data_IF_658513089982
#
_entry.id   IF_658513089982
#
_cell.length_a   1.000
_cell.length_b   1.000
_cell.length_c   1.000
_cell.angle_alpha   90.00
_cell.angle_beta   90.00
_cell.angle_gamma   90.00
#
_symmetry.space_group_name_H-M   'P 1'
#
loop_
_entity.id
_entity.type
_entity.pdbx_description
1 polymer ?
#
# COMPACT_ATOMS: atom_id res chain seq x y z
N UNK A 1 11.65 -7.29 10.40
CA UNK A 1 10.39 -6.86 9.62
C UNK A 1 11.68 -6.40 8.17
N UNK A 2 11.21 -6.40 7.20
CA UNK A 2 11.65 -6.67 5.69
C UNK A 2 10.69 -6.07 4.56
N UNK A 3 11.17 -5.18 3.93
CA UNK A 3 10.06 -4.90 2.44
C UNK A 3 10.36 -5.60 1.01
N UNK A 4 9.84 -6.48 0.15
CA UNK A 4 10.18 -6.52 -0.78
C UNK A 4 9.14 -6.71 -2.02
N UNK A 5 9.55 -7.28 -3.13
CA UNK A 5 8.54 -7.49 -4.32
C UNK A 5 8.12 -9.27 -3.57
N UNK A 6 6.35 -9.30 -3.86
CA UNK A 6 6.06 -10.53 -3.82
C UNK A 6 6.47 -11.67 -4.22
N UNK A 7 6.66 -12.84 -4.03
CA UNK A 7 6.70 -14.02 -4.78
C UNK A 7 5.53 -14.38 -4.95
N UNK A 8 5.42 -14.98 -6.38
CA UNK A 8 3.91 -15.83 -6.71
C UNK A 8 3.19 -16.16 -5.60
N UNK A 9 3.64 -16.68 -4.56
CA UNK A 9 2.83 -17.39 -3.70
C UNK A 9 2.40 -16.36 -2.38
N UNK A 10 3.09 -15.52 -2.70
CA UNK A 10 2.57 -14.25 -1.35
C UNK A 10 1.52 -13.40 -1.88
N UNK A 11 1.37 -13.16 -2.99
CA UNK A 11 0.40 -12.37 -3.56
C UNK A 11 -0.93 -12.62 -2.89
N UNK A 12 -1.28 -14.11 -3.12
CA UNK A 12 -2.77 -14.73 -2.39
C UNK A 12 -2.63 -14.28 -1.14
N UNK A 13 -1.39 -13.81 -0.19
CA UNK A 13 -1.61 -13.81 0.85
C UNK A 13 -1.93 -12.19 1.03
N UNK A 14 -1.07 -11.50 -0.06
CA UNK A 14 -1.41 -10.20 -0.02
C UNK A 14 -2.54 -9.74 -0.18
N UNK A 15 -3.59 -10.22 -1.43
CA UNK A 15 -4.69 -10.07 -1.84
C UNK A 15 -5.98 -10.73 -0.37
N UNK A 16 -5.71 -11.53 0.01
CA UNK A 16 -6.34 -11.68 1.67
C UNK A 16 -6.37 -10.75 3.15
N UNK A 17 -5.10 -9.83 2.81
CA UNK A 17 -5.01 -8.69 3.67
C UNK A 17 -5.45 -7.80 3.37
N UNK A 18 -5.61 -7.18 1.92
CA UNK A 18 -6.39 -6.21 1.47
C UNK A 18 -7.91 -6.29 1.40
N UNK A 19 -8.21 -8.00 1.05
CA UNK A 19 -9.77 -8.01 0.71
C UNK A 19 -10.03 -7.60 2.56
N UNK A 20 -9.28 -8.32 3.89
CA UNK A 20 -9.63 -8.10 5.01
C UNK A 20 -9.66 -6.59 5.58
N UNK A 21 -9.21 -5.91 4.68
CA UNK A 21 -8.96 -4.56 5.03
C UNK A 21 -10.39 -3.55 4.28
N UNK A 22 -11.09 -4.23 3.66
CA UNK A 22 -12.15 -4.21 2.78
C UNK A 22 -11.67 -3.29 1.21
N UNK A 23 -10.38 -3.54 0.91
CA UNK A 23 -10.33 -3.18 -0.03
C UNK A 23 -9.86 -4.61 -1.24
N UNK A 24 -10.78 -4.03 -2.24
CA UNK A 24 -10.73 -4.81 -3.26
C UNK A 24 -9.82 -5.02 -4.75
N UNK A 25 -8.86 -5.64 -4.86
CA UNK A 25 -8.21 -5.58 -6.18
C UNK A 25 -8.06 -5.88 -7.11
N UNK A 26 -8.67 -5.56 -8.33
CA UNK A 26 -8.51 -5.87 -9.33
C UNK A 26 -7.90 -6.49 -10.03
N UNK A 27 -8.00 -8.28 -10.88
CA UNK A 27 -7.25 -8.91 -11.08
C UNK A 27 -6.08 -8.62 -12.15
N UNK A 28 -6.05 -7.84 -12.77
CA UNK A 28 -5.64 -7.32 -13.84
C UNK A 28 -4.30 -6.60 -13.13
N UNK A 29 -4.28 -6.04 -11.84
CA UNK A 29 -3.69 -5.05 -11.57
C UNK A 29 -2.94 -5.97 -10.44
N UNK A 30 -3.08 -7.00 -9.92
CA UNK A 30 -2.21 -7.88 -9.20
C UNK A 30 -1.92 -8.95 -10.71
N UNK A 31 -1.50 -9.06 -11.79
CA UNK A 31 -1.13 -9.64 -12.73
C UNK A 31 0.14 -8.53 -13.61
N UNK A 32 -0.32 -7.19 -14.09
CA UNK A 32 0.77 -6.75 -14.54
C UNK A 32 1.52 -5.46 -13.64
N UNK A 33 0.49 -5.14 -12.01
CA UNK A 33 0.90 -4.08 -11.26
C UNK A 33 2.04 -5.07 -10.65
N UNK A 34 2.68 -4.28 -9.64
CA UNK A 34 4.01 -4.25 -8.68
C UNK A 34 3.14 -4.61 -7.27
N UNK A 35 3.45 -5.88 -6.67
CA UNK A 35 3.18 -6.34 -4.89
C UNK A 35 4.17 -5.95 -4.69
N UNK A 36 4.33 -5.14 -3.24
CA UNK A 36 5.38 -5.37 -2.35
C UNK A 36 4.65 -5.79 -0.70
N UNK A 37 5.49 -6.69 -0.62
CA UNK A 37 5.26 -7.56 1.19
C UNK A 37 5.68 -6.91 2.24
N UNK A 38 5.58 -6.56 3.19
CA UNK A 38 6.15 -6.40 4.93
C UNK A 38 5.99 -7.74 5.01
N UNK A 39 7.03 -8.50 5.48
CA UNK A 39 7.66 -9.61 5.91
C UNK A 39 8.09 -10.07 7.29
N UNK A 40 7.50 -10.43 7.94
CA UNK A 40 8.86 -10.72 9.13
C UNK A 40 8.82 -12.21 9.41
N UNK A 41 10.17 -12.95 9.19
CA UNK A 41 10.62 -14.02 8.76
C UNK A 41 9.87 -14.76 7.51
N UNK A 42 8.37 -16.14 7.61
CA UNK A 42 7.85 -15.77 6.39
C UNK A 42 6.62 -15.81 6.62
N UNK A 43 6.26 -14.28 7.29
CA UNK A 43 4.82 -14.18 7.76
C UNK A 43 4.50 -12.95 6.99
N UNK A 44 4.00 -13.06 5.80
CA UNK A 44 3.13 -11.34 5.60
C UNK A 44 2.03 -10.80 6.66
N UNK A 45 2.78 -9.48 6.69
CA UNK A 45 2.40 -8.67 7.75
C UNK A 45 1.52 -7.00 7.39
N UNK A 46 1.68 -7.35 5.99
CA UNK A 46 1.46 -6.05 5.52
C UNK A 46 1.70 -6.56 3.76
N UNK A 47 0.88 -5.83 3.02
CA UNK A 47 1.03 -5.53 1.60
C UNK A 47 0.80 -3.83 1.21
N UNK A 48 1.33 -3.94 0.12
CA UNK A 48 0.84 -2.43 -0.85
C UNK A 48 1.44 -3.17 -2.58
N UNK A 49 -0.29 -2.94 -3.23
CA UNK A 49 0.14 -2.86 -4.90
C UNK A 49 0.16 -1.52 -5.75
N UNK A 50 1.20 -1.82 -6.27
CA UNK A 50 1.33 -0.72 -7.45
C UNK A 50 0.87 -0.76 -9.03
N UNK A 51 0.14 -0.24 -9.13
CA UNK A 51 -0.69 0.24 -10.80
C UNK A 51 0.27 1.23 -11.24
N UNK A 52 1.64 0.84 -12.29
CA UNK A 52 2.25 1.74 -12.27
C UNK A 52 2.96 2.91 -11.55
N UNK A 53 2.17 4.08 -11.01
CA UNK A 53 2.92 5.29 -10.21
C UNK A 53 1.51 5.44 -9.69
N UNK A 54 0.43 4.82 -9.20
CA UNK A 54 -0.56 4.19 -8.53
C UNK A 54 -0.94 3.68 -7.81
N UNK A 55 -0.41 3.68 -6.01
CA UNK A 55 -0.96 2.86 -4.99
C UNK A 55 -2.35 2.84 -5.33
N UNK A 56 -2.74 1.54 -5.23
CA UNK A 56 -4.26 0.45 -5.72
C UNK A 56 -4.10 0.50 -4.42
N UNK A 57 -3.63 -0.12 -3.69
CA UNK A 57 -3.45 -0.24 -2.06
C UNK A 57 -2.61 -0.24 -1.47
N UNK A 58 -2.86 -0.36 -0.29
CA UNK A 58 -1.73 -0.06 1.15
C UNK A 58 -2.91 -1.13 1.95
N UNK A 59 -2.33 -2.19 2.61
CA UNK A 59 -3.32 -3.02 3.67
C UNK A 59 -2.25 -3.77 4.74
N UNK A 60 -2.52 -3.59 5.97
CA UNK A 60 -2.01 -4.43 7.64
C UNK A 60 -2.30 -4.96 8.05
N UNK A 61 -1.95 -6.22 8.03
CA UNK A 61 -3.07 -6.73 9.06
C UNK A 61 -3.53 -6.85 10.44
N UNK A 62 -4.96 -6.95 10.81
CA UNK A 62 -5.36 -6.42 12.03
C UNK A 62 -4.35 -6.31 13.29
N UNK A 63 -4.40 -5.32 14.05
CA UNK A 63 -3.53 -5.81 15.09
C UNK A 63 -2.09 -5.73 15.07
N UNK A 64 -1.79 -5.22 14.00
CA UNK A 64 -0.14 -4.48 13.69
C UNK A 64 -0.19 -3.04 13.00
N UNK A 65 -1.12 -2.51 12.93
CA UNK A 65 -1.16 -1.05 13.04
C UNK A 65 -1.03 0.17 13.61
N UNK A 66 -0.34 1.00 13.46
CA UNK A 66 0.20 1.64 14.29
C UNK A 66 1.76 1.36 14.65
N UNK A 67 2.41 0.24 13.87
CA UNK A 67 3.35 -0.39 13.90
C UNK A 67 4.69 0.35 12.81
N UNK A 68 4.18 1.23 12.23
CA UNK A 68 5.30 1.73 11.09
C UNK A 68 5.32 1.07 9.77
N UNK A 69 4.29 -0.28 9.37
CA UNK A 69 4.39 -1.19 8.60
C UNK A 69 4.18 -0.68 7.17
N UNK A 70 2.98 0.36 7.57
CA UNK A 70 2.33 0.84 6.34
C UNK A 70 3.45 1.86 5.98
N UNK A 71 4.22 2.64 6.32
CA UNK A 71 5.11 3.66 6.63
C UNK A 71 6.28 3.17 5.46
N UNK A 72 6.70 2.03 6.04
CA UNK A 72 7.89 1.17 5.25
C UNK A 72 7.37 0.55 3.85
N UNK A 73 5.99 0.63 3.99
CA UNK A 73 5.67 -0.32 2.44
C UNK A 73 5.65 1.22 1.56
N UNK A 74 5.28 2.05 1.98
CA UNK A 74 4.77 3.49 1.41
C UNK A 74 6.25 3.79 0.47
N UNK A 75 7.58 4.16 1.32
CA UNK A 75 8.50 4.27 1.46
C UNK A 75 9.55 3.65 0.20
N UNK A 76 9.33 2.26 0.79
CA UNK A 76 10.01 1.49 -0.60
C UNK A 76 9.27 1.43 -1.75
N UNK A 77 7.87 1.55 -1.55
CA UNK A 77 7.46 2.18 -3.07
C UNK A 77 8.17 3.50 -3.80
N UNK A 78 8.38 4.23 -3.20
CA UNK A 78 8.81 5.68 -3.34
C UNK A 78 10.19 5.65 -3.87
N UNK A 79 11.23 4.99 -2.98
CA UNK A 79 12.43 4.49 -3.68
C UNK A 79 12.92 3.75 -4.71
N UNK A 80 11.27 3.83 -5.57
CA UNK A 80 11.67 2.41 -6.75
C UNK A 80 10.58 3.47 -7.82
N UNK A 81 9.71 4.28 -7.51
CA UNK A 81 9.05 5.62 -8.37
C UNK A 81 9.54 6.50 -8.03
N UNK A 82 9.69 7.05 -9.28
CA UNK A 82 10.45 8.73 -9.36
C UNK A 82 9.01 9.29 -8.68
N UNK A 83 7.59 9.03 -8.80
CA UNK A 83 6.95 9.48 -8.06
C UNK A 83 5.65 8.99 -7.50
N UNK A 84 4.67 8.88 -6.94
CA UNK A 84 3.86 8.33 -6.29
C UNK A 84 2.64 8.75 -6.00
N UNK A 85 1.30 8.47 -6.60
CA UNK A 85 -0.50 9.00 -6.31
C UNK A 85 -0.74 8.19 -5.64
N UNK A 86 -2.04 8.65 -4.63
CA UNK A 86 -3.14 7.41 -4.62
C UNK A 86 -4.54 7.85 -4.07
N UNK A 87 -5.05 7.20 -3.69
CA UNK A 87 -6.74 7.40 -3.98
C UNK A 87 -7.34 6.89 -2.50
N UNK A 88 -7.81 8.14 -1.65
CA UNK A 88 -8.19 7.19 -0.23
C UNK A 88 -8.94 7.87 0.49
N UNK A 89 -9.69 7.50 1.95
CA UNK A 89 -10.53 8.40 2.38
C UNK A 89 -10.38 9.09 3.54
N UNK A 90 -10.84 10.60 3.68
CA UNK A 90 -10.21 11.52 4.04
C UNK A 90 -9.71 11.45 5.68
N UNK A 91 -10.29 10.45 6.92
CA UNK A 91 -9.29 9.61 7.48
C UNK A 91 -8.16 8.76 7.54
N UNK A 92 -7.82 8.70 6.12
CA UNK A 92 -6.68 8.06 5.90
C UNK A 92 -5.02 9.28 5.94
N UNK A 93 -5.96 10.22 5.26
CA UNK A 93 -5.02 11.33 5.16
C UNK A 93 -3.90 11.90 6.18
N UNK A 94 -3.81 11.95 7.44
CA UNK A 94 -2.80 12.16 8.35
C UNK A 94 -1.68 10.83 8.13
N UNK A 95 -1.98 10.16 7.63
CA UNK A 95 -0.97 8.73 7.06
C UNK A 95 -0.09 9.00 6.10
N UNK A 96 -1.03 9.74 4.95
CA UNK A 96 -0.07 9.91 3.70
C UNK A 96 0.59 11.49 3.86
N UNK A 97 0.01 12.26 4.71
CA UNK A 97 0.80 14.02 4.90
C UNK A 97 1.95 13.49 6.05
N UNK A 98 2.27 12.01 7.25
CA UNK A 98 3.25 12.14 7.45
C UNK A 98 4.79 11.28 6.91
N UNK A 99 4.01 11.08 5.28
CA UNK A 99 5.01 10.77 4.45
C UNK A 99 5.27 11.52 3.32
N UNK A 100 4.83 12.82 3.38
CA UNK A 100 5.30 13.47 2.75
C UNK A 100 4.40 14.04 1.40
N UNK A 101 3.52 13.17 1.32
CA UNK A 101 2.42 13.34 0.08
C UNK A 101 1.74 15.05 0.31
N UNK A 102 1.44 15.71 -1.11
CA UNK A 102 0.76 16.61 -0.82
C UNK A 102 -0.63 15.92 -1.03
N UNK A 103 -1.67 16.21 -0.04
CA UNK A 103 -2.68 15.74 -0.21
C UNK A 103 -4.12 16.75 -0.90
N UNK A 104 -4.90 16.85 -1.88
CA UNK A 104 -6.14 17.55 -1.70
C UNK A 104 -6.95 16.53 -1.56
N UNK A 105 -8.34 17.11 -0.97
CA UNK A 105 -9.82 16.38 -0.26
C UNK A 105 -10.81 17.09 -1.17
N UNK A 106 -11.99 16.13 -1.45
CA UNK A 106 -12.76 17.01 -2.50
C UNK A 106 -14.04 16.18 -1.88
N UNK A 107 -14.98 16.26 -1.46
CA UNK A 107 -15.65 15.90 -0.58
C UNK A 107 -15.33 14.57 0.57
N UNK A 108 -15.79 13.25 -0.44
CA UNK A 108 -15.59 11.76 0.13
C UNK A 108 -14.56 11.27 0.17
N UNK A 109 -13.52 11.42 -1.03
CA UNK A 109 -12.26 11.26 -1.29
C UNK A 109 -11.24 12.30 -0.98
N UNK A 110 -9.92 11.77 -0.86
CA UNK A 110 -8.68 12.20 -0.70
C UNK A 110 -7.68 12.03 -1.82
N UNK A 111 -6.97 12.99 -2.57
CA UNK A 111 -5.73 12.45 -3.39
C UNK A 111 -4.47 12.88 -2.98
N UNK A 112 -3.57 12.33 -2.73
CA UNK A 112 -2.30 12.63 -2.40
C UNK A 112 -1.54 12.20 -3.54
N UNK A 113 0.02 12.91 -4.09
CA UNK A 113 1.03 13.19 -4.16
C UNK A 113 2.07 12.68 -3.77
N UNK A 114 3.23 11.95 -4.40
CA UNK A 114 4.46 11.95 -3.97
C UNK A 114 5.40 12.36 -4.89
N UNK A 115 6.21 13.13 -5.30
CA UNK A 115 7.31 13.52 -6.35
C UNK A 115 8.76 13.74 -5.59
#
# INVERSE_FOLDING_TARGET
MRVEEATSGEETAARAICNAAMLELEEEVLQEGTVLVAREDSRVLGALVLDGNEIDAVAVRPGRRGSGIGSALVEAAADRRPELAAEFDPGVRPFYESLGFEVDCDGERCRGYLR
#
